data_IF_120095980091
#
_entry.id   IF_120095980091
#
_cell.length_a   1.000
_cell.length_b   1.000
_cell.length_c   1.000
_cell.angle_alpha   90.00
_cell.angle_beta   90.00
_cell.angle_gamma   90.00
#
_symmetry.space_group_name_H-M   'P 1'
#
loop_
_entity.id
_entity.type
_entity.pdbx_description
1 polymer ?
#
# COMPACT_ATOMS: atom_id res chain seq x y z
N UNK A 1 18.15 -12.07 -20.12
CA UNK A 1 18.28 -10.69 -19.26
C UNK A 1 16.39 -11.10 -18.50
N UNK A 2 16.26 -11.46 -17.14
CA UNK A 2 15.15 -11.43 -16.92
C UNK A 2 13.85 -9.91 -17.30
N UNK A 3 13.07 -10.19 -18.07
CA UNK A 3 12.04 -8.97 -18.13
C UNK A 3 11.83 -8.85 -16.12
N UNK A 4 12.72 -7.65 -15.71
CA UNK A 4 12.24 -6.44 -14.97
C UNK A 4 10.72 -5.50 -15.32
N UNK A 5 9.89 -6.29 -15.50
CA UNK A 5 8.44 -5.49 -16.07
C UNK A 5 8.48 -4.43 -15.03
N UNK A 6 8.62 -3.59 -15.91
CA UNK A 6 8.27 -1.95 -14.72
C UNK A 6 6.99 -2.17 -14.22
N UNK A 7 6.85 -2.48 -12.65
CA UNK A 7 6.03 -2.67 -11.88
C UNK A 7 5.82 -1.54 -11.40
N UNK A 8 4.51 -0.85 -12.31
CA UNK A 8 3.97 -0.03 -11.54
C UNK A 8 2.95 -0.36 -10.24
N UNK A 9 3.37 0.60 -9.13
CA UNK A 9 2.70 -0.28 -8.15
C UNK A 9 1.48 0.58 -8.05
N UNK A 10 0.32 -0.02 -8.04
CA UNK A 10 -1.07 0.06 -7.77
C UNK A 10 -1.75 0.40 -6.50
N UNK A 11 -1.47 1.50 -5.89
CA UNK A 11 -2.35 1.90 -4.73
C UNK A 11 -3.81 1.99 -4.47
N UNK A 12 -4.80 1.41 -3.82
CA UNK A 12 -5.41 1.46 -3.80
C UNK A 12 -6.69 2.66 -3.12
N UNK A 13 -7.78 3.54 -4.28
CA UNK A 13 -8.19 4.67 -3.56
C UNK A 13 -8.98 4.27 -1.97
N UNK A 14 -9.34 2.97 -2.12
CA UNK A 14 -10.05 2.50 -0.78
C UNK A 14 -9.63 1.32 0.11
N UNK A 15 -9.47 1.55 1.53
CA UNK A 15 -8.93 0.48 2.10
C UNK A 15 -10.39 0.29 3.40
N UNK A 16 -9.82 -0.86 4.01
CA UNK A 16 -10.63 -1.19 4.85
C UNK A 16 -9.78 -0.52 6.26
N UNK A 17 -10.72 -0.20 6.37
CA UNK A 17 -10.60 0.47 8.21
C UNK A 17 -10.28 -0.40 9.47
N UNK A 18 -9.05 -0.53 10.12
CA UNK A 18 -8.32 -1.99 10.97
C UNK A 18 -9.32 -1.34 12.49
N UNK A 19 -9.46 -0.43 12.57
CA UNK A 19 -10.21 -0.54 14.41
C UNK A 19 -12.00 -0.22 13.50
N UNK A 20 -12.20 0.18 12.68
CA UNK A 20 -13.90 -0.14 12.85
C UNK A 20 -14.77 -0.55 11.80
N UNK A 21 -13.55 -1.45 10.79
CA UNK A 21 -13.94 -1.93 9.82
C UNK A 21 -14.60 -1.17 8.55
N UNK A 22 -15.36 -0.19 8.31
CA UNK A 22 -15.58 0.57 7.20
C UNK A 22 -14.48 1.28 6.61
N UNK A 23 -14.95 1.59 5.60
CA UNK A 23 -13.77 2.41 3.87
C UNK A 23 -13.01 3.03 4.55
N UNK A 24 -12.01 3.75 4.44
CA UNK A 24 -10.77 5.09 4.32
C UNK A 24 -10.70 5.13 3.06
N UNK A 25 -10.80 5.95 2.83
CA UNK A 25 -10.20 6.83 1.13
C UNK A 25 -9.30 7.38 1.66
N UNK A 26 -8.08 7.14 0.19
CA UNK A 26 -7.14 8.00 -0.03
C UNK A 26 -7.14 9.29 -0.09
N UNK A 27 -6.38 10.40 0.75
CA UNK A 27 -5.98 11.29 0.92
C UNK A 27 -4.89 12.11 0.01
N UNK A 28 -3.91 10.81 0.00
CA UNK A 28 -2.59 11.76 -1.34
C UNK A 28 -3.16 11.30 -2.62
N UNK A 29 -2.78 12.46 -3.28
CA UNK A 29 -2.85 12.39 -5.01
C UNK A 29 -2.14 11.31 -5.23
N UNK A 30 -2.34 10.54 -6.06
CA UNK A 30 -1.49 9.46 -7.04
C UNK A 30 -0.22 10.71 -7.70
N UNK A 31 0.74 9.77 -7.37
CA UNK A 31 1.67 10.44 -8.09
C UNK A 31 1.97 10.58 -9.94
N UNK A 32 1.90 10.95 -10.61
CA UNK A 32 2.25 11.51 -12.20
C UNK A 32 2.31 10.38 -12.67
N UNK A 33 2.40 9.30 -13.97
CA UNK A 33 3.06 8.54 -14.81
C UNK A 33 4.16 8.90 -15.52
N UNK A 34 4.41 10.36 -15.38
CA UNK A 34 5.80 10.84 -16.15
C UNK A 34 6.60 10.58 -14.93
N UNK A 35 6.24 11.17 -13.57
CA UNK A 35 7.46 10.61 -12.30
C UNK A 35 7.54 9.82 -11.80
N UNK A 36 6.94 8.58 -12.90
CA UNK A 36 7.33 6.89 -12.68
C UNK A 36 6.22 6.20 -11.42
N UNK A 37 4.96 7.04 -11.23
CA UNK A 37 3.73 5.94 -10.47
C UNK A 37 4.73 5.98 -8.84
N UNK A 38 4.15 5.12 -8.31
CA UNK A 38 4.09 4.93 -7.11
C UNK A 38 5.26 4.05 -6.77
N UNK A 39 6.18 4.58 -5.91
CA UNK A 39 7.26 3.86 -5.37
C UNK A 39 7.22 3.12 -4.15
N UNK A 40 8.32 1.82 -3.95
CA UNK A 40 8.05 1.52 -3.00
C UNK A 40 8.93 2.33 -1.55
N UNK A 41 8.13 1.99 -0.50
CA UNK A 41 8.81 3.32 0.83
C UNK A 41 8.37 4.67 0.52
N UNK A 42 7.32 5.09 -0.31
CA UNK A 42 6.01 6.00 -0.92
C UNK A 42 5.26 6.04 0.87
N UNK A 43 4.38 7.49 1.23
CA UNK A 43 3.64 7.41 1.93
C UNK A 43 2.48 8.09 1.69
N UNK A 44 1.39 7.26 2.02
CA UNK A 44 -0.02 7.06 1.10
C UNK A 44 -0.81 7.18 2.87
N UNK A 45 -1.32 8.28 2.48
CA UNK A 45 -2.29 8.83 3.65
C UNK A 45 -3.89 8.24 3.51
N UNK A 46 -4.44 8.00 4.34
CA UNK A 46 -6.45 7.50 4.10
C UNK A 46 -6.95 7.98 5.49
N UNK A 47 -8.29 8.39 5.41
CA UNK A 47 -9.01 8.94 6.11
C UNK A 47 -10.70 7.95 6.02
N UNK A 48 -10.41 7.29 7.07
CA UNK A 48 -11.99 6.79 7.52
C UNK A 48 -13.29 7.46 7.27
N UNK A 49 -14.14 6.84 6.86
CA UNK A 49 -15.27 7.30 7.01
C UNK A 49 -16.33 7.18 8.29
N UNK A 50 -15.65 6.58 8.95
CA UNK A 50 -16.47 5.78 10.18
C UNK A 50 -16.12 6.47 11.25
N UNK A 51 -14.89 5.82 11.62
CA UNK A 51 -14.45 6.34 12.87
C UNK A 51 -13.04 8.07 12.46
N UNK A 52 -13.56 8.64 11.23
CA UNK A 52 -12.83 9.82 10.82
C UNK A 52 -11.12 9.72 11.66
N UNK A 53 -10.26 8.88 11.79
CA UNK A 53 -8.97 8.37 12.30
C UNK A 53 -8.42 8.52 10.75
N UNK A 54 -7.04 8.74 10.73
CA UNK A 54 -5.86 8.40 9.72
C UNK A 54 -5.30 7.38 9.50
N UNK A 55 -4.70 6.53 8.32
CA UNK A 55 -3.69 5.70 8.41
C UNK A 55 -2.87 6.72 7.67
N UNK A 56 -1.19 6.15 8.12
CA UNK A 56 -0.42 6.25 6.81
C UNK A 56 0.34 5.05 6.61
N UNK A 57 0.06 5.03 5.34
CA UNK A 57 0.77 3.36 4.94
C UNK A 57 1.85 3.53 4.03
N UNK A 58 2.92 2.56 4.05
CA UNK A 58 3.76 2.52 3.00
C UNK A 58 3.39 1.51 1.60
N UNK A 59 3.95 2.26 0.83
CA UNK A 59 3.97 1.46 -0.37
C UNK A 59 5.02 0.48 -0.44
N UNK A 60 4.76 -0.69 -0.26
CA UNK A 60 5.54 -2.43 -0.24
C UNK A 60 5.91 -2.18 -1.56
N UNK A 61 7.33 -3.20 -1.51
CA UNK A 61 8.16 -3.54 -3.49
C UNK A 61 7.46 -4.65 -3.32
N UNK A 62 6.85 -5.05 -4.25
CA UNK A 62 5.79 -6.36 -5.03
C UNK A 62 7.05 -7.36 -4.95
N UNK A 63 8.33 -7.75 -4.84
CA UNK A 63 9.42 -8.92 -4.95
C UNK A 63 9.39 -8.87 -2.84
N UNK A 64 9.22 -8.08 -1.93
CA UNK A 64 9.23 -8.67 -0.76
C UNK A 64 7.67 -9.05 0.08
N UNK A 65 6.88 -8.82 -0.83
CA UNK A 65 5.57 -9.41 -0.74
C UNK A 65 5.19 -11.17 -0.81
N UNK A 66 6.49 -11.22 -1.45
CA UNK A 66 6.66 -12.94 -1.55
C UNK A 66 7.21 -14.00 -0.16
N UNK A 67 7.62 -13.09 0.61
CA UNK A 67 7.53 -13.55 1.76
C UNK A 67 6.90 -15.34 2.44
N UNK A 68 8.14 -15.98 2.72
CA UNK A 68 7.43 -17.44 2.93
C UNK A 68 7.41 -17.49 4.41
N UNK A 69 6.28 -17.99 5.22
CA UNK A 69 6.25 -17.82 6.22
C UNK A 69 7.57 -18.42 7.62
N UNK A 70 7.55 -16.96 8.36
CA UNK A 70 8.84 -16.84 9.17
C UNK A 70 9.01 -18.39 9.50
N UNK A 71 10.24 -18.87 10.15
CA UNK A 71 10.38 -20.18 10.78
C UNK A 71 10.42 -19.85 12.39
N UNK A 72 9.53 -18.55 12.82
CA UNK A 72 9.34 -18.22 13.85
C UNK A 72 7.93 -18.89 14.31
N UNK A 73 7.35 -18.92 13.57
CA UNK A 73 6.03 -18.97 13.65
C UNK A 73 5.28 -21.13 13.60
N UNK A 74 6.08 -21.57 14.04
CA UNK A 74 6.22 -22.70 13.87
C UNK A 74 6.62 -23.57 15.18
N UNK A 75 6.10 -22.66 16.17
CA UNK A 75 6.61 -23.10 17.89
C UNK A 75 5.48 -23.12 18.52
#
# INVERSE_FOLDING_TARGET
MPDYGESMIEVPDTITCIDCGQKAHRLTYPPSEEDGGWQPGDIVAYRCRGCNDRWDLVVEDPADSAQPPSASDFR
#
